data_IF_012705997368
#
_entry.id   IF_012705997368
#
_cell.length_a   1.000
_cell.length_b   1.000
_cell.length_c   1.000
_cell.angle_alpha   90.00
_cell.angle_beta   90.00
_cell.angle_gamma   90.00
#
_symmetry.space_group_name_H-M   'P 1'
#
loop_
_entity.id
_entity.type
_entity.pdbx_description
1 polymer ?
#
# COMPACT_ATOMS: atom_id res chain seq x y z
N UNK A 1 -12.65 7.87 -1.10
CA UNK A 1 -11.65 7.75 -0.33
C UNK A 1 -10.38 8.76 -1.16
N UNK A 2 -9.84 9.61 -0.32
CA UNK A 2 -8.67 10.78 -0.43
C UNK A 2 -7.91 10.00 -1.32
N UNK A 3 -7.00 8.73 -1.49
CA UNK A 3 -6.36 8.17 -2.62
C UNK A 3 -6.86 8.45 -4.05
N UNK A 4 -8.29 8.13 -4.28
CA UNK A 4 -9.01 8.14 -5.31
C UNK A 4 -9.11 9.31 -6.34
N UNK A 5 -9.61 10.39 -4.91
CA UNK A 5 -9.97 11.41 -5.38
C UNK A 5 -8.27 12.30 -6.30
N UNK A 6 -7.37 12.22 -5.82
CA UNK A 6 -5.71 12.63 -5.72
C UNK A 6 -5.68 11.90 -6.99
N UNK A 7 -6.03 10.84 -7.38
CA UNK A 7 -5.46 9.85 -9.18
C UNK A 7 -5.76 10.63 -9.82
N UNK A 8 -7.38 10.88 -9.42
CA UNK A 8 -8.44 11.87 -10.79
C UNK A 8 -8.10 13.02 -10.80
N UNK A 9 -7.34 13.68 -10.26
CA UNK A 9 -6.88 15.11 -10.12
C UNK A 9 -5.35 14.84 -10.85
N UNK A 10 -4.51 14.47 -10.33
CA UNK A 10 -3.28 13.65 -11.16
C UNK A 10 -3.36 13.53 -12.74
N UNK A 11 -4.04 12.78 -12.88
CA UNK A 11 -4.53 12.76 -14.29
C UNK A 11 -3.05 11.75 -14.88
N UNK A 12 -2.62 10.55 -13.73
CA UNK A 12 -1.73 10.00 -14.23
C UNK A 12 -1.28 9.23 -13.41
N UNK A 13 -0.75 7.89 -13.58
CA UNK A 13 -0.35 7.10 -12.45
C UNK A 13 0.14 7.42 -11.49
N UNK A 14 0.00 7.09 -10.68
CA UNK A 14 0.82 7.35 -9.07
C UNK A 14 2.31 6.14 -9.04
N UNK A 15 3.14 6.55 -9.26
CA UNK A 15 4.20 5.11 -8.34
C UNK A 15 4.05 5.19 -7.16
N UNK A 16 4.08 4.12 -6.60
CA UNK A 16 4.02 3.51 -4.91
C UNK A 16 4.96 2.38 -4.40
N UNK A 17 5.45 2.33 -3.40
CA UNK A 17 5.54 1.68 -2.84
C UNK A 17 5.22 1.05 -1.34
N UNK A 18 5.30 -0.21 -0.95
CA UNK A 18 4.69 -0.50 0.56
C UNK A 18 5.84 0.41 1.22
N UNK A 19 5.12 1.26 2.29
CA UNK A 19 6.11 2.04 3.50
C UNK A 19 7.27 0.86 3.96
N UNK A 20 8.33 0.62 4.02
CA UNK A 20 9.33 -0.05 4.83
C UNK A 20 9.06 0.05 6.44
N UNK A 21 8.83 -1.37 6.60
CA UNK A 21 8.47 -1.34 8.11
C UNK A 21 8.99 -2.86 8.71
N UNK A 22 10.66 -3.07 8.36
CA UNK A 22 11.35 -3.43 9.01
C UNK A 22 11.25 -3.62 10.25
N UNK A 23 11.35 -4.46 11.36
CA UNK A 23 11.63 -3.93 12.82
C UNK A 23 11.29 -2.31 13.05
N UNK A 24 9.69 -1.95 12.55
CA UNK A 24 8.49 -1.60 13.41
C UNK A 24 7.65 -2.08 14.09
N UNK A 25 7.15 -1.67 14.86
CA UNK A 25 5.85 -1.74 15.48
C UNK A 25 4.32 -1.68 14.76
N UNK A 26 3.45 -2.36 14.89
CA UNK A 26 2.31 -2.26 14.15
C UNK A 26 2.02 -1.08 13.84
N UNK A 27 1.67 -0.17 14.94
CA UNK A 27 1.43 1.24 14.86
C UNK A 27 2.02 2.27 14.32
N UNK A 28 3.64 2.27 13.98
CA UNK A 28 4.77 2.43 13.50
C UNK A 28 4.52 3.31 12.17
N UNK A 29 3.92 1.87 11.26
CA UNK A 29 3.45 1.68 9.99
C UNK A 29 1.89 2.05 9.65
N UNK A 30 1.24 1.90 10.44
CA UNK A 30 -0.16 1.96 9.98
C UNK A 30 -0.69 3.26 10.87
N UNK A 31 -0.47 4.14 11.96
CA UNK A 31 -0.99 5.30 12.56
C UNK A 31 -0.57 6.26 11.78
N UNK A 32 -0.75 7.32 10.82
CA UNK A 32 -0.60 8.12 10.52
C UNK A 32 0.01 9.15 11.38
N UNK A 33 -0.52 9.59 12.28
CA UNK A 33 0.26 10.36 13.41
C UNK A 33 2.08 9.97 13.68
N UNK A 34 1.78 8.60 14.04
CA UNK A 34 3.52 8.08 14.17
C UNK A 34 4.17 7.82 12.87
N UNK A 35 3.70 7.85 11.77
CA UNK A 35 4.22 8.03 10.24
C UNK A 35 5.11 9.59 10.12
N UNK A 36 3.68 10.32 10.49
CA UNK A 36 3.93 11.78 10.28
C UNK A 36 5.03 12.41 11.10
N UNK A 37 5.37 11.85 12.28
CA UNK A 37 6.37 11.99 13.28
C UNK A 37 7.95 11.70 12.65
N UNK A 38 7.68 10.37 12.64
CA UNK A 38 8.97 9.59 11.62
C UNK A 38 9.54 10.18 10.56
N UNK A 39 8.44 10.55 9.50
CA UNK A 39 9.17 10.91 8.28
C UNK A 39 8.73 12.38 7.60
N UNK A 40 8.50 13.11 8.74
CA UNK A 40 8.07 14.80 8.06
C UNK A 40 9.18 15.25 7.97
N UNK A 41 10.70 15.02 7.83
CA UNK A 41 11.44 15.72 7.34
C UNK A 41 12.90 14.68 6.30
N UNK A 42 11.58 14.17 6.03
CA UNK A 42 11.95 12.97 5.08
C UNK A 42 11.46 13.02 3.53
N UNK A 43 10.22 13.55 4.09
CA UNK A 43 8.74 13.55 3.00
C UNK A 43 7.94 15.38 2.67
N UNK A 44 7.78 15.38 1.40
CA UNK A 44 6.79 16.43 1.53
C UNK A 44 5.53 17.18 2.12
N UNK A 45 4.82 15.49 2.44
CA UNK A 45 3.69 15.86 2.23
C UNK A 45 3.12 14.07 3.01
N UNK A 46 2.55 14.18 4.63
CA UNK A 46 1.72 13.03 4.97
C UNK A 46 0.24 13.27 4.78
N UNK A 47 -0.21 12.52 4.06
CA UNK A 47 -1.93 12.32 4.01
C UNK A 47 -2.61 11.68 4.79
N UNK A 48 -3.13 11.89 6.18
CA UNK A 48 -3.90 11.27 6.68
C UNK A 48 -5.60 10.71 6.43
N UNK A 49 -5.23 9.53 6.16
CA UNK A 49 -6.52 8.95 5.57
C UNK A 49 -7.14 7.72 6.62
N UNK A 50 -6.50 7.95 7.48
CA UNK A 50 -6.92 6.80 8.95
C UNK A 50 -5.69 5.59 8.68
N UNK A 51 -6.32 5.00 10.11
CA UNK A 51 -5.00 3.50 10.28
C UNK A 51 -5.30 2.66 9.17
N UNK A 52 -3.69 2.81 8.66
CA UNK A 52 -3.55 1.28 7.62
C UNK A 52 -3.66 0.57 7.61
N UNK A 53 -3.71 -0.72 6.76
CA UNK A 53 -4.02 -2.45 6.83
C UNK A 53 -2.39 -2.80 7.58
N UNK A 54 -2.20 -3.85 7.88
CA UNK A 54 -1.16 -4.89 8.35
C UNK A 54 -0.69 -5.89 6.99
N UNK A 55 -1.51 -6.07 6.27
CA UNK A 55 -1.53 -7.25 5.42
C UNK A 55 -1.28 -6.74 3.99
N UNK A 56 -0.45 -6.94 3.11
CA UNK A 56 -0.19 -6.68 1.66
C UNK A 56 -1.39 -6.86 0.98
N UNK A 57 -1.29 -6.89 -0.50
CA UNK A 57 -2.19 -6.84 -1.33
C UNK A 57 -1.44 -8.55 -1.82
N UNK A 58 -2.45 -8.78 -2.40
CA UNK A 58 -2.55 -10.19 -3.26
C UNK A 58 -1.90 -9.77 -4.57
N UNK A 59 -0.49 -10.60 -4.86
CA UNK A 59 0.20 -10.33 -6.46
C UNK A 59 -0.23 -11.78 -7.24
N UNK A 60 -0.54 -11.63 -8.12
CA UNK A 60 -0.62 -12.72 -9.53
C UNK A 60 0.21 -12.17 -10.55
N UNK A 61 0.49 -12.73 -11.11
CA UNK A 61 1.47 -13.02 -12.40
C UNK A 61 0.43 -13.16 -13.56
N UNK A 62 0.13 -12.68 -14.66
CA UNK A 62 -0.69 -12.53 -15.72
C UNK A 62 0.20 -13.01 -16.91
N UNK A 63 1.65 -12.92 -16.69
CA UNK A 63 2.28 -12.67 -17.93
C UNK A 63 2.02 -13.78 -19.36
N UNK A 64 1.92 -15.35 -18.79
CA UNK A 64 1.51 -16.40 -19.30
C UNK A 64 0.41 -16.54 -19.63
N UNK A 65 -0.58 -17.74 -19.80
CA UNK A 65 -1.44 -18.37 -20.03
C UNK A 65 -2.14 -18.62 -18.98
N UNK A 66 -1.31 -19.39 -18.23
CA UNK A 66 -1.57 -19.94 -16.65
C UNK A 66 -1.48 -18.49 -15.84
N UNK A 67 -2.31 -18.06 -15.18
CA UNK A 67 -2.06 -17.34 -13.31
C UNK A 67 -0.88 -17.98 -12.82
N UNK A 68 0.12 -17.23 -11.85
CA UNK A 68 0.89 -17.36 -10.96
C UNK A 68 0.67 -16.70 -9.72
N UNK A 69 0.14 -17.03 -8.37
CA UNK A 69 0.21 -16.69 -7.24
C UNK A 69 1.32 -16.07 -6.37
N UNK A 70 2.13 -14.83 -6.74
CA UNK A 70 3.25 -15.08 -6.32
C UNK A 70 3.21 -14.06 -4.72
N UNK A 71 1.89 -13.86 -4.47
CA UNK A 71 1.88 -13.63 -3.10
C UNK A 71 0.66 -13.57 -2.37
N UNK A 72 -0.13 -14.42 -1.56
CA UNK A 72 -1.66 -13.90 -1.14
C UNK A 72 -1.62 -13.26 0.15
N UNK A 73 -2.38 -11.86 -0.15
CA UNK A 73 -2.45 -11.12 0.66
C UNK A 73 -4.04 -11.09 0.88
N UNK A 74 -4.36 -9.76 1.08
CA UNK A 74 -5.77 -9.03 1.66
C UNK A 74 -7.03 -9.48 0.61
N UNK A 75 -6.78 -9.93 -0.63
CA UNK A 75 -7.57 -10.12 -1.72
C UNK A 75 -7.67 -11.51 -2.06
N UNK A 76 -9.04 -12.35 -2.07
CA UNK A 76 -9.34 -13.41 -2.35
C UNK A 76 -8.41 -13.80 -3.75
N UNK A 77 -8.09 -15.05 -3.70
CA UNK A 77 -7.18 -15.24 -4.99
C UNK A 77 -7.98 -17.13 -5.40
N UNK A 78 -8.63 -17.16 -5.19
CA UNK A 78 -9.65 -18.43 -4.92
C UNK A 78 -9.66 -18.79 -6.16
N UNK A 79 -9.68 -18.17 -7.43
CA UNK A 79 -10.62 -17.65 -8.63
C UNK A 79 -9.12 -18.27 -9.20
N UNK A 80 -7.74 -18.50 -8.89
CA UNK A 80 -6.75 -18.44 -9.76
C UNK A 80 -6.16 -19.35 -9.17
N UNK A 81 -6.65 -20.45 -9.07
CA UNK A 81 -6.27 -22.06 -7.74
C UNK A 81 -6.10 -23.10 -8.64
#
# INVERSE_FOLDING_TARGET
PPMLELIKELNAPLLTTTLAHDGLDVEEFTDPSLIFDRYKNQVDLVLDGGFGGIFPSSVIDLTDEIPVIIREGTGQCDDFK
#
